data_IF_311235835947
#
_entry.id   IF_311235835947
#
_cell.length_a   1.000
_cell.length_b   1.000
_cell.length_c   1.000
_cell.angle_alpha   90.00
_cell.angle_beta   90.00
_cell.angle_gamma   90.00
#
_symmetry.space_group_name_H-M   'P 1'
#
loop_
_entity.id
_entity.type
_entity.pdbx_description
1 polymer ?
#
# COMPACT_ATOMS: atom_id res chain seq x y z
N UNK A 1 21.08 -2.38 -3.56
CA UNK A 1 21.66 -1.49 -2.55
C UNK A 1 20.60 -0.94 -1.46
N UNK A 2 20.53 -1.06 -0.32
CA UNK A 2 19.20 -0.99 0.78
C UNK A 2 19.54 0.27 1.63
N UNK A 3 18.51 1.65 0.77
CA UNK A 3 18.92 2.54 1.77
C UNK A 3 18.91 2.60 3.06
N UNK A 4 19.30 3.07 3.85
CA UNK A 4 19.14 2.71 5.36
C UNK A 4 18.53 3.98 6.02
N UNK A 5 17.26 3.49 6.94
CA UNK A 5 16.30 4.27 7.60
C UNK A 5 15.04 4.82 6.68
N UNK A 6 14.62 4.50 5.18
CA UNK A 6 13.93 4.36 4.13
C UNK A 6 13.11 3.63 4.12
N UNK A 7 11.74 3.40 5.09
CA UNK A 7 10.57 2.70 5.02
C UNK A 7 9.95 2.95 3.66
N UNK A 8 9.06 2.17 3.07
CA UNK A 8 8.41 2.71 1.79
C UNK A 8 7.02 1.30 2.44
N UNK A 9 5.73 2.69 2.00
CA UNK A 9 4.34 1.70 2.45
C UNK A 9 3.68 1.96 0.92
N UNK A 10 3.49 1.19 -0.03
CA UNK A 10 2.78 0.61 -0.90
C UNK A 10 1.32 -0.19 -0.48
N UNK A 11 0.54 1.03 -1.90
CA UNK A 11 -0.96 0.64 -1.67
C UNK A 11 -1.33 0.14 -3.17
N UNK A 12 -1.73 -0.60 -3.41
CA UNK A 12 -2.04 -1.59 -4.59
C UNK A 12 -3.41 -2.12 -4.91
N UNK A 13 -4.48 -1.41 -5.63
CA UNK A 13 -5.60 -2.18 -5.81
C UNK A 13 -5.36 -3.11 -7.03
N UNK A 14 -6.46 -4.25 -7.01
CA UNK A 14 -5.96 -5.40 -8.27
C UNK A 14 -7.04 -6.18 -7.79
N UNK A 15 -7.31 -6.82 -9.12
CA UNK A 15 -8.59 -8.26 -9.18
C UNK A 15 -7.55 -9.68 -8.90
N UNK A 16 -7.80 -10.24 -7.98
CA UNK A 16 -8.00 -11.45 -7.73
C UNK A 16 -8.18 -11.97 -8.67
N UNK A 17 -7.57 -14.00 -8.74
CA UNK A 17 -7.84 -14.88 -9.44
C UNK A 17 -9.89 -15.20 -10.29
N UNK A 18 -10.17 -14.33 -9.10
CA UNK A 18 -11.66 -15.14 -9.35
C UNK A 18 -12.22 -13.64 -9.87
N UNK A 19 -11.72 -12.80 -10.34
CA UNK A 19 -12.09 -11.16 -10.49
C UNK A 19 -12.66 -9.94 -9.11
N UNK A 20 -12.45 -10.68 -8.00
CA UNK A 20 -12.77 -9.85 -6.74
C UNK A 20 -12.01 -8.46 -6.65
N UNK A 21 -12.21 -7.40 -6.14
CA UNK A 21 -11.23 -6.75 -5.70
C UNK A 21 -10.68 -6.73 -4.41
N UNK A 22 -9.39 -6.53 -4.41
CA UNK A 22 -8.39 -6.37 -3.39
C UNK A 22 -7.53 -5.51 -3.54
N UNK A 23 -7.44 -4.75 -1.87
CA UNK A 23 -7.04 -3.99 -1.77
C UNK A 23 -5.63 -4.64 -1.28
N UNK A 24 -4.29 -4.63 -1.84
CA UNK A 24 -3.06 -4.75 -1.39
C UNK A 24 -2.22 -3.61 -0.44
N UNK A 25 -1.85 -4.00 0.78
CA UNK A 25 -1.22 -3.46 1.36
C UNK A 25 0.08 -3.76 1.99
N UNK A 26 1.36 -3.13 1.64
CA UNK A 26 2.99 -3.58 1.70
C UNK A 26 4.10 -2.50 2.16
N UNK A 27 4.67 -3.09 3.20
CA UNK A 27 5.56 -2.24 3.62
C UNK A 27 6.87 -3.15 3.67
N UNK A 28 8.38 -2.19 3.97
CA UNK A 28 9.45 -2.66 4.56
C UNK A 28 10.63 -1.72 4.20
N UNK A 29 11.61 -2.13 4.44
CA UNK A 29 12.74 -1.29 3.99
C UNK A 29 12.96 -1.33 2.58
N UNK A 30 13.41 -0.25 2.16
CA UNK A 30 13.71 -0.28 0.31
C UNK A 30 15.31 -0.80 0.25
N UNK A 31 14.81 -1.56 -1.09
CA UNK A 31 16.17 -2.53 -1.09
C UNK A 31 15.73 -3.99 -0.64
N UNK A 32 14.71 -3.81 0.02
CA UNK A 32 14.68 -5.50 0.62
C UNK A 32 13.36 -6.09 0.18
N UNK A 33 13.13 -7.50 0.38
CA UNK A 33 11.66 -7.71 0.28
C UNK A 33 10.65 -6.85 1.27
N UNK A 34 9.37 -6.92 1.00
CA UNK A 34 8.39 -6.58 1.99
C UNK A 34 8.38 -7.44 2.84
N UNK A 35 8.28 -6.24 4.30
CA UNK A 35 8.12 -7.35 5.66
C UNK A 35 6.85 -7.72 6.02
N UNK A 36 5.96 -6.66 5.52
CA UNK A 36 4.60 -7.48 5.49
C UNK A 36 3.74 -7.03 4.22
N UNK A 37 3.40 -7.95 3.81
CA UNK A 37 1.70 -8.12 2.84
C UNK A 37 0.71 -8.18 3.52
N UNK A 38 -0.56 -7.28 3.18
CA UNK A 38 -2.05 -7.18 3.67
C UNK A 38 -3.14 -7.08 2.66
N UNK A 39 -3.62 -8.05 2.30
CA UNK A 39 -4.68 -8.53 1.33
C UNK A 39 -6.14 -8.44 1.86
N UNK A 40 -6.85 -7.54 1.31
CA UNK A 40 -8.17 -7.20 2.22
C UNK A 40 -8.83 -7.23 0.77
N UNK A 41 -10.25 -8.01 0.93
CA UNK A 41 -11.42 -7.78 -0.22
C UNK A 41 -12.26 -6.54 0.07
N UNK A 42 -12.57 -5.82 -1.31
CA UNK A 42 -12.95 -4.71 -1.35
C UNK A 42 -14.04 -4.54 -2.37
N UNK A 43 -15.26 -3.73 -2.51
CA UNK A 43 -16.58 -4.48 -2.98
C UNK A 43 -16.32 -3.47 -3.96
N UNK A 44 -15.52 -2.56 -4.58
CA UNK A 44 -15.72 -2.06 -5.52
C UNK A 44 -14.62 -1.02 -5.53
N UNK A 45 -14.08 -0.87 -7.01
CA UNK A 45 -12.43 -0.29 -6.83
C UNK A 45 -12.95 1.16 -6.76
N UNK A 46 -13.91 1.84 -6.87
CA UNK A 46 -14.13 3.49 -7.27
C UNK A 46 -13.87 3.77 -5.46
N UNK A 47 -13.85 3.07 -4.55
CA UNK A 47 -13.23 3.33 -3.10
C UNK A 47 -11.64 3.48 -2.90
N UNK A 48 -10.77 3.51 -4.04
CA UNK A 48 -9.84 3.33 -4.50
C UNK A 48 -9.17 4.64 -4.12
N UNK A 49 -9.31 5.93 -4.82
CA UNK A 49 -9.10 6.75 -4.34
C UNK A 49 -9.10 7.26 -2.73
N UNK A 50 -10.44 6.76 -2.44
CA UNK A 50 -11.04 7.01 -0.86
C UNK A 50 -10.16 7.02 0.16
N UNK A 51 -9.70 5.31 -0.02
CA UNK A 51 -8.70 4.53 0.53
C UNK A 51 -7.26 4.98 0.62
N UNK A 52 -6.29 5.30 -0.86
CA UNK A 52 -5.71 6.11 -0.92
C UNK A 52 -5.30 7.45 0.04
N UNK A 53 -6.43 7.72 -0.31
CA UNK A 53 -6.05 9.35 0.43
C UNK A 53 -6.42 8.93 1.88
N UNK A 54 -6.58 8.43 2.56
CA UNK A 54 -6.89 8.03 4.08
C UNK A 54 -6.04 7.04 4.45
N UNK A 55 -5.37 6.73 3.45
CA UNK A 55 -4.12 5.70 3.98
C UNK A 55 -2.71 6.56 3.77
N UNK A 56 -2.85 7.90 2.71
CA UNK A 56 -1.89 8.58 2.85
C UNK A 56 -1.72 9.50 3.78
N UNK A 57 -2.39 10.33 4.47
CA UNK A 57 -3.03 11.24 5.64
C UNK A 57 -2.79 10.74 6.87
N UNK A 58 -2.86 8.96 6.88
CA UNK A 58 -2.42 8.66 8.31
C UNK A 58 -1.15 8.35 8.11
N UNK A 59 -0.34 7.96 6.88
CA UNK A 59 1.33 7.57 7.12
C UNK A 59 1.76 8.49 7.00
N UNK A 60 1.54 10.31 6.40
CA UNK A 60 2.04 11.32 6.84
C UNK A 60 2.10 11.74 8.09
N UNK A 61 1.37 11.61 8.91
CA UNK A 61 0.97 11.84 10.38
C UNK A 61 2.09 10.35 10.98
N UNK A 62 2.46 9.29 10.22
CA UNK A 62 3.86 8.60 10.98
C UNK A 62 5.00 9.06 10.38
N UNK A 63 5.72 10.20 9.62
CA UNK A 63 6.10 10.38 9.10
C UNK A 63 6.66 9.56 7.95
N UNK A 64 5.90 8.61 7.02
CA UNK A 64 6.53 8.60 6.12
C UNK A 64 6.21 9.18 4.48
N UNK A 65 7.14 9.92 4.15
CA UNK A 65 7.50 10.52 2.94
C UNK A 65 6.97 10.29 1.92
N UNK A 66 6.52 8.67 1.39
CA UNK A 66 6.24 8.29 0.34
C UNK A 66 5.30 7.27 0.57
N UNK A 67 3.73 7.59 -0.13
CA UNK A 67 2.96 6.45 -0.31
C UNK A 67 2.77 6.14 -1.82
N UNK A 68 3.13 5.30 -2.28
CA UNK A 68 3.38 4.81 -3.70
C UNK A 68 2.06 4.31 -4.26
N UNK A 69 0.98 5.61 -4.61
CA UNK A 69 -0.21 4.99 -5.40
C UNK A 69 0.09 3.79 -6.82
N UNK A 70 -0.63 3.33 -7.09
CA UNK A 70 -0.80 2.37 -8.45
C UNK A 70 -1.30 3.07 -9.05
#
# INVERSE_FOLDING_TARGET
MAIPGRRYYRLTIQQNLWGEWELVKSWGRIGQRPTRVVRQGISSPDMAETIAADVDKQRRQRGYLYCIKP
#
